data_IF_496517665055
#
_entry.id   IF_496517665055
#
_cell.length_a   1.000
_cell.length_b   1.000
_cell.length_c   1.000
_cell.angle_alpha   90.00
_cell.angle_beta   90.00
_cell.angle_gamma   90.00
#
_symmetry.space_group_name_H-M   'P 1'
#
loop_
_entity.id
_entity.type
_entity.pdbx_description
1 polymer ?
#
# COMPACT_ATOMS: atom_id res chain seq x y z
N UNK A 1 6.76 16.52 25.38
CA UNK A 1 7.67 15.58 24.40
C UNK A 1 8.20 16.35 23.58
N UNK A 2 9.87 15.92 23.38
CA UNK A 2 10.51 16.91 22.66
C UNK A 2 10.55 16.71 21.20
N UNK A 3 10.59 18.16 20.20
CA UNK A 3 10.51 17.81 18.91
C UNK A 3 11.20 17.07 18.31
N UNK A 4 10.60 15.93 17.81
CA UNK A 4 11.71 14.75 16.67
C UNK A 4 12.47 16.01 15.76
N UNK A 5 13.59 16.10 16.08
CA UNK A 5 14.59 16.71 14.51
C UNK A 5 14.20 15.78 13.59
N UNK A 6 13.02 16.38 12.64
CA UNK A 6 12.71 15.56 11.61
C UNK A 6 13.82 15.10 10.95
N UNK A 7 13.89 13.83 10.54
CA UNK A 7 14.92 13.67 9.55
C UNK A 7 14.89 13.84 8.28
N UNK A 8 13.79 14.82 7.89
CA UNK A 8 13.69 15.55 6.30
C UNK A 8 12.19 15.04 6.04
N UNK A 9 11.62 14.32 6.70
CA UNK A 9 10.02 13.52 6.26
C UNK A 9 9.25 14.44 5.79
N UNK A 10 9.45 15.80 6.55
CA UNK A 10 8.18 16.76 5.93
C UNK A 10 8.28 17.18 4.59
N UNK A 11 9.63 16.80 3.57
CA UNK A 11 9.55 16.88 2.10
C UNK A 11 9.07 15.75 1.35
N UNK A 12 9.51 14.33 2.11
CA UNK A 12 8.50 13.20 1.18
C UNK A 12 6.95 13.65 0.82
N UNK A 13 6.93 13.16 -0.80
CA UNK A 13 5.64 12.73 -0.71
C UNK A 13 5.58 11.64 -1.48
N UNK A 14 4.67 11.08 -0.73
CA UNK A 14 4.91 9.43 -1.19
C UNK A 14 3.75 8.53 -1.67
N UNK A 15 3.61 8.05 -2.34
CA UNK A 15 2.54 7.49 -3.51
C UNK A 15 3.29 5.59 -3.35
N UNK A 16 2.43 5.00 -2.41
CA UNK A 16 2.12 3.58 -1.97
C UNK A 16 1.58 2.81 -3.12
N UNK A 17 1.70 2.28 -3.92
CA UNK A 17 0.73 1.38 -4.33
C UNK A 17 1.10 -0.64 -4.16
N UNK A 18 -0.18 -1.04 -3.47
CA UNK A 18 -0.16 -2.45 -3.32
C UNK A 18 -0.61 -3.03 -4.70
N UNK A 19 -0.79 -4.70 -4.54
CA UNK A 19 -0.80 -5.49 -5.75
C UNK A 19 -2.14 -6.14 -4.95
N UNK A 20 -2.74 -5.66 -3.87
CA UNK A 20 -3.71 -5.89 -2.77
C UNK A 20 -3.27 -7.85 -2.17
N UNK A 21 -4.00 -7.98 -1.39
CA UNK A 21 -4.35 -9.26 -1.00
C UNK A 21 -5.52 -10.14 -0.77
N UNK A 22 -5.56 -11.37 -0.33
CA UNK A 22 -6.71 -11.85 -0.46
C UNK A 22 -7.68 -11.24 0.92
N UNK A 23 -8.58 -12.08 0.54
CA UNK A 23 -9.79 -11.34 1.93
C UNK A 23 -8.93 -12.36 2.78
N UNK A 24 -8.93 -11.79 4.20
CA UNK A 24 -8.43 -12.53 5.38
C UNK A 24 -9.13 -13.84 5.87
N UNK A 25 -8.66 -14.43 4.92
CA UNK A 25 -9.00 -16.27 5.08
C UNK A 25 -8.04 -16.47 6.20
N UNK A 26 -8.36 -17.36 7.24
CA UNK A 26 -7.50 -17.68 7.88
C UNK A 26 -6.96 -19.11 7.78
N UNK A 27 -6.47 -18.95 6.66
CA UNK A 27 -5.65 -20.20 5.84
C UNK A 27 -4.79 -20.88 6.62
N UNK A 28 -4.02 -20.41 7.90
CA UNK A 28 -3.24 -21.19 8.58
C UNK A 28 -3.67 -20.93 10.46
N UNK A 29 -3.65 -22.14 10.89
CA UNK A 29 -3.70 -21.90 12.39
C UNK A 29 -2.41 -22.43 13.26
N UNK A 30 -2.13 -21.87 14.67
CA UNK A 30 -0.84 -22.32 15.38
C UNK A 30 -0.97 -23.97 15.48
N UNK A 31 -2.55 -24.61 15.89
CA UNK A 31 -2.27 -26.20 16.00
C UNK A 31 -1.96 -26.71 14.89
N UNK A 32 -2.29 -25.93 13.64
CA UNK A 32 -2.07 -26.83 11.74
C UNK A 32 -0.27 -26.55 11.60
N UNK A 33 0.27 -25.68 11.91
CA UNK A 33 1.33 -25.08 11.96
C UNK A 33 2.51 -26.19 12.76
N UNK A 34 1.74 -26.15 14.31
CA UNK A 34 2.66 -26.79 15.00
C UNK A 34 3.32 -28.32 14.46
N UNK A 35 2.59 -29.56 13.75
CA UNK A 35 2.77 -30.34 13.19
C UNK A 35 3.31 -30.42 11.62
N UNK A 36 4.07 -28.89 11.18
CA UNK A 36 4.49 -28.65 10.09
C UNK A 36 6.18 -29.46 9.89
N UNK A 37 6.57 -30.38 8.89
CA UNK A 37 8.11 -29.91 8.59
C UNK A 37 8.84 -28.89 7.38
N UNK A 38 9.56 -28.90 7.30
CA UNK A 38 10.08 -27.95 5.68
C UNK A 38 9.38 -27.98 5.30
N UNK A 39 8.91 -28.98 4.21
CA UNK A 39 8.24 -29.16 3.40
C UNK A 39 6.29 -28.61 3.33
N UNK A 40 6.40 -28.74 4.58
CA UNK A 40 4.82 -27.79 4.71
C UNK A 40 4.79 -26.24 4.74
N UNK A 41 6.45 -25.70 5.45
CA UNK A 41 6.75 -24.53 5.70
C UNK A 41 6.95 -24.26 4.26
N UNK A 42 7.10 -24.86 3.11
CA UNK A 42 7.28 -24.29 1.83
C UNK A 42 6.39 -24.29 0.61
N UNK A 43 5.52 -25.37 1.17
CA UNK A 43 4.03 -26.03 0.15
C UNK A 43 3.26 -26.73 1.24
N UNK A 44 2.19 -26.22 0.97
CA UNK A 44 1.08 -27.09 1.74
C UNK A 44 -0.47 -26.47 0.86
N UNK A 45 -0.94 -27.93 0.83
CA UNK A 45 -2.28 -27.80 -0.23
C UNK A 45 -2.82 -26.13 -0.90
N UNK A 46 -1.58 -26.24 -2.18
CA UNK A 46 -1.20 -25.67 -2.86
C UNK A 46 -1.18 -23.88 -2.70
N UNK A 47 -0.75 -24.02 -1.37
CA UNK A 47 -0.09 -22.49 -1.04
C UNK A 47 0.82 -22.23 -0.63
N UNK A 48 1.85 -21.28 -0.57
CA UNK A 48 3.47 -21.16 -0.05
C UNK A 48 3.23 -20.39 1.22
N UNK A 49 3.41 -21.60 2.36
CA UNK A 49 3.08 -20.36 3.42
C UNK A 49 4.22 -19.47 3.96
N UNK A 50 5.42 -19.65 3.70
CA UNK A 50 6.57 -18.97 4.21
C UNK A 50 6.51 -17.57 4.04
N UNK A 51 6.61 -17.93 2.13
CA UNK A 51 6.02 -17.09 0.91
C UNK A 51 5.30 -15.85 1.54
N UNK A 52 4.24 -16.46 1.46
CA UNK A 52 2.84 -15.67 1.67
C UNK A 52 3.03 -15.03 3.10
N UNK A 53 3.39 -15.85 4.25
CA UNK A 53 3.99 -14.90 5.67
C UNK A 53 4.45 -13.64 5.41
N UNK A 54 5.51 -13.97 5.13
CA UNK A 54 6.81 -13.18 4.74
C UNK A 54 6.10 -11.80 3.62
N UNK A 55 4.81 -12.32 3.03
CA UNK A 55 5.57 -10.94 1.89
C UNK A 55 3.92 -9.60 2.68
N UNK A 56 3.21 -10.69 3.00
CA UNK A 56 1.83 -9.92 3.90
C UNK A 56 2.62 -9.39 5.05
N UNK A 57 3.17 -9.76 6.01
CA UNK A 57 3.64 -9.16 7.05
C UNK A 57 5.16 -7.87 6.69
N UNK A 58 5.50 -8.19 5.64
CA UNK A 58 6.34 -7.23 4.86
C UNK A 58 5.52 -5.57 4.91
N UNK A 59 3.85 -6.35 3.80
CA UNK A 59 3.23 -4.88 3.52
C UNK A 59 2.77 -4.59 4.11
N UNK A 60 1.99 -5.49 5.75
CA UNK A 60 1.62 -4.54 6.83
C UNK A 60 2.49 -3.72 7.49
N UNK A 61 3.67 -4.35 7.91
CA UNK A 61 5.15 -3.58 8.31
C UNK A 61 5.27 -2.65 7.93
N UNK A 62 5.86 -2.27 7.12
CA UNK A 62 6.12 -0.98 5.88
C UNK A 62 5.03 -0.01 5.80
N UNK A 63 3.40 -0.37 5.70
CA UNK A 63 2.77 0.55 5.40
C UNK A 63 2.29 0.99 7.41
N UNK A 64 2.25 0.42 7.95
CA UNK A 64 1.93 0.64 9.48
C UNK A 64 3.28 1.57 9.90
N UNK A 65 4.23 1.60 9.61
CA UNK A 65 5.68 1.86 9.95
C UNK A 65 4.92 3.37 9.06
N UNK A 66 5.36 3.74 7.72
CA UNK A 66 4.72 5.00 6.94
C UNK A 66 3.88 5.58 7.70
N UNK A 67 2.39 5.12 8.41
CA UNK A 67 1.30 5.82 8.46
C UNK A 67 1.24 6.56 10.00
N UNK A 68 2.31 5.62 10.97
CA UNK A 68 2.51 6.05 11.86
C UNK A 68 3.98 7.23 11.79
N UNK A 69 4.83 7.22 10.86
CA UNK A 69 5.73 8.50 10.33
C UNK A 69 5.31 9.29 9.93
N UNK A 70 4.04 9.63 8.92
CA UNK A 70 3.34 11.16 8.52
C UNK A 70 2.31 11.21 9.35
N UNK A 71 2.23 10.50 10.32
CA UNK A 71 1.29 10.82 11.36
C UNK A 71 1.47 11.76 12.44
N UNK A 72 2.81 11.41 13.17
CA UNK A 72 3.58 11.52 14.06
C UNK A 72 4.20 13.43 13.59
N UNK A 73 3.92 13.33 12.38
CA UNK A 73 4.62 14.47 11.60
C UNK A 73 3.26 15.62 11.12
N UNK A 74 1.97 15.49 11.01
CA UNK A 74 0.69 15.70 10.57
C UNK A 74 1.14 16.22 9.51
N UNK A 75 1.55 15.28 8.65
CA UNK A 75 1.82 15.16 7.01
C UNK A 75 0.96 14.28 6.49
N UNK A 76 0.44 13.50 6.85
CA UNK A 76 -0.96 12.50 6.09
C UNK A 76 -1.34 12.51 4.62
N UNK A 77 -1.63 13.65 4.56
CA UNK A 77 -1.85 14.00 3.42
C UNK A 77 -0.84 13.57 2.38
N UNK A 78 0.52 13.69 2.68
CA UNK A 78 1.74 13.78 2.06
C UNK A 78 2.02 12.11 1.43
N UNK A 79 0.72 11.10 2.36
CA UNK A 79 1.21 9.50 2.04
C UNK A 79 -0.34 9.44 1.44
N UNK A 80 0.04 8.22 0.15
CA UNK A 80 -1.37 7.80 -0.28
C UNK A 80 -0.66 6.26 -0.23
N UNK A 81 -1.16 5.74 0.31
CA UNK A 81 -1.71 4.36 0.18
C UNK A 81 -3.31 3.95 -0.93
N UNK A 82 -2.17 2.75 -1.85
CA UNK A 82 -3.48 2.46 -2.64
C UNK A 82 -3.20 0.90 -2.63
N UNK A 83 -4.64 0.24 -2.28
CA UNK A 83 -4.25 -0.86 -2.25
C UNK A 83 -6.27 -1.50 -2.20
N UNK A 84 -5.76 -3.11 -1.82
CA UNK A 84 -7.08 -3.94 -1.88
C UNK A 84 -6.94 -5.77 -1.13
N UNK A 85 -7.60 -5.00 -0.27
CA UNK A 85 -7.37 -6.61 0.80
C UNK A 85 -8.82 -7.25 0.18
N UNK A 86 -9.18 -7.11 -0.32
CA UNK A 86 -10.72 -7.72 -0.51
C UNK A 86 -10.22 -8.65 -2.09
N UNK A 87 -9.60 -8.85 -2.67
CA UNK A 87 -9.00 -10.13 -3.58
C UNK A 87 -10.05 -11.42 -3.44
N UNK A 88 -10.52 -11.91 -4.00
CA UNK A 88 -11.05 -12.91 -4.42
C UNK A 88 -9.36 -14.46 -4.31
N UNK A 89 -10.02 -15.37 -4.79
CA UNK A 89 -8.93 -16.74 -4.39
C UNK A 89 -7.94 -16.31 -6.01
N UNK A 90 -8.46 -16.42 -6.78
CA UNK A 90 -8.01 -16.93 -8.23
C UNK A 90 -7.46 -14.88 -8.48
N UNK A 91 -7.55 -14.00 -8.32
CA UNK A 91 -7.48 -12.45 -8.17
C UNK A 91 -5.77 -12.28 -7.14
N UNK A 92 -6.18 -13.31 -6.09
CA UNK A 92 -4.72 -12.94 -4.88
C UNK A 92 -3.58 -14.43 -5.53
N UNK A 93 -4.32 -15.31 -6.92
CA UNK A 93 -2.92 -15.83 -7.09
C UNK A 93 -1.44 -15.12 -7.87
N UNK A 94 -0.82 -15.36 -7.33
CA UNK A 94 0.26 -14.80 -7.79
C UNK A 94 1.30 -14.77 -9.42
N UNK A 95 0.59 -16.39 -9.61
CA UNK A 95 1.43 -17.02 -11.03
C UNK A 95 -0.06 -17.42 -12.28
N UNK A 96 -1.21 -16.99 -11.47
CA UNK A 96 -2.37 -17.13 -12.33
C UNK A 96 -2.48 -16.34 -13.34
N UNK A 97 -2.18 -16.33 -14.57
CA UNK A 97 -1.75 -15.46 -15.38
C UNK A 97 -2.31 -15.57 -16.85
N UNK A 98 -3.75 -16.62 -16.31
CA UNK A 98 -5.12 -16.65 -17.32
C UNK A 98 -5.58 -15.07 -18.16
N UNK A 99 -5.97 -15.03 -19.34
CA UNK A 99 -6.17 -14.08 -19.57
C UNK A 99 -7.80 -13.31 -18.87
N UNK A 100 -8.51 -14.04 -18.69
CA UNK A 100 -9.89 -13.90 -17.72
C UNK A 100 -9.22 -12.93 -16.52
N UNK A 101 -8.12 -13.62 -16.15
CA UNK A 101 -8.01 -13.39 -14.50
C UNK A 101 -7.02 -11.88 -14.75
N UNK A 102 -6.30 -11.88 -15.94
CA UNK A 102 -5.62 -10.50 -15.95
C UNK A 102 -6.81 -9.29 -16.24
N UNK A 103 -7.47 -9.85 -16.78
CA UNK A 103 -8.64 -8.73 -17.40
C UNK A 103 -9.41 -7.84 -16.56
N UNK A 104 -9.63 -9.30 -15.15
CA UNK A 104 -10.29 -9.34 -14.04
C UNK A 104 -9.99 -8.42 -13.09
N UNK A 105 -7.90 -8.35 -13.13
CA UNK A 105 -6.94 -7.54 -12.52
C UNK A 105 -7.69 -6.37 -12.87
N UNK A 106 -6.95 -6.07 -13.94
CA UNK A 106 -7.50 -4.42 -14.38
C UNK A 106 -8.44 -3.65 -14.11
N UNK A 107 -10.09 -4.63 -14.21
CA UNK A 107 -11.27 -4.34 -14.44
C UNK A 107 -11.23 -3.54 -12.27
N UNK A 108 -10.24 -3.95 -11.79
CA UNK A 108 -9.99 -4.27 -10.27
C UNK A 108 -9.22 -2.90 -10.15
N UNK A 109 -8.18 -2.36 -10.35
CA UNK A 109 -7.58 -1.55 -10.76
C UNK A 109 -8.20 -0.15 -10.93
N UNK A 110 -9.13 -0.39 -11.94
CA UNK A 110 -9.99 1.01 -12.42
C UNK A 110 -11.18 0.76 -11.72
N UNK A 111 -11.90 0.35 -10.92
CA UNK A 111 -12.24 0.37 -9.66
C UNK A 111 -11.87 0.90 -8.65
N UNK A 112 -11.01 0.40 -8.25
CA UNK A 112 -10.00 1.38 -7.23
C UNK A 112 -9.94 2.71 -6.90
N UNK A 113 -9.41 2.95 -8.29
CA UNK A 113 -9.57 4.56 -8.80
C UNK A 113 -11.18 5.42 -8.17
N UNK A 114 -12.03 4.47 -7.84
CA UNK A 114 -13.53 5.20 -7.71
C UNK A 114 -13.47 4.91 -6.24
N UNK A 115 -12.69 4.31 -5.29
CA UNK A 115 -12.51 3.99 -3.96
C UNK A 115 -12.57 5.52 -3.27
N UNK A 116 -13.07 5.52 -2.19
CA UNK A 116 -12.70 6.64 -1.10
C UNK A 116 -11.13 6.58 -0.89
N UNK A 117 -10.50 7.17 -0.65
CA UNK A 117 -9.51 7.52 0.09
C UNK A 117 -8.92 6.82 1.44
N UNK A 118 -8.57 6.21 2.03
CA UNK A 118 -8.61 5.57 3.56
C UNK A 118 -7.34 5.49 3.72
N UNK A 119 -6.71 6.22 5.46
CA UNK A 119 -5.70 5.89 5.75
C UNK A 119 -5.64 4.63 7.24
N UNK A 120 -4.88 4.46 6.95
CA UNK A 120 -4.77 3.12 8.31
C UNK A 120 -4.72 3.93 9.91
N UNK A 121 -5.88 3.64 10.51
CA UNK A 121 -5.96 3.82 12.61
C UNK A 121 -4.86 3.24 12.93
N UNK A 122 -4.10 4.35 13.21
CA UNK A 122 -3.10 3.61 14.08
C UNK A 122 -3.10 2.38 15.34
N UNK A 123 -4.40 2.99 16.09
CA UNK A 123 -4.33 2.11 16.93
C UNK A 123 -5.09 0.96 16.78
N UNK A 124 -6.21 0.85 15.82
CA UNK A 124 -6.55 -0.26 15.22
C UNK A 124 -6.31 -1.04 14.39
N UNK A 125 -5.29 -0.14 13.28
CA UNK A 125 -4.74 -1.54 12.34
C UNK A 125 -5.11 -1.20 11.41
N UNK A 126 -6.80 -1.10 11.42
CA UNK A 126 -7.41 -0.53 10.47
C UNK A 126 -7.31 -0.35 9.66
N UNK A 127 -7.77 -0.12 7.91
CA UNK A 127 -8.21 0.95 7.18
C UNK A 127 -9.53 1.56 6.97
N UNK A 128 -9.25 3.19 7.46
CA UNK A 128 -10.52 3.59 7.98
C UNK A 128 -10.76 4.69 6.41
N UNK A 129 -11.38 5.01 5.61
CA UNK A 129 -12.13 6.25 4.68
C UNK A 129 -11.42 7.49 5.55
N UNK A 130 -10.81 8.59 5.17
CA UNK A 130 -10.58 9.71 5.05
C UNK A 130 -11.92 10.61 5.76
N UNK A 131 -12.31 11.51 6.44
CA UNK A 131 -13.15 12.48 7.02
C UNK A 131 -13.92 13.07 5.12
N UNK A 132 -13.20 13.33 4.40
CA UNK A 132 -13.09 14.17 3.34
C UNK A 132 -13.75 12.89 2.03
N UNK A 133 -14.80 13.71 1.25
CA UNK A 133 -15.07 12.47 0.43
C UNK A 133 -14.28 12.80 -0.88
N UNK A 134 -13.32 12.13 -0.80
CA UNK A 134 -12.69 11.90 -2.32
C UNK A 134 -11.93 10.80 -2.35
N UNK A 135 -11.66 10.63 -4.11
CA UNK A 135 -11.75 9.33 -4.50
C UNK A 135 -10.03 9.23 -4.59
N UNK A 136 -9.85 7.96 -4.62
CA UNK A 136 -8.06 8.08 -5.56
C UNK A 136 -7.96 8.61 -6.81
N UNK A 137 -8.49 8.60 -7.40
CA UNK A 137 -8.66 9.46 -8.67
C UNK A 137 -8.12 10.40 -8.61
N UNK A 138 -9.18 11.10 -7.66
CA UNK A 138 -8.94 12.68 -7.40
C UNK A 138 -7.49 12.98 -6.64
N UNK A 139 -7.08 12.30 -5.48
CA UNK A 139 -5.98 12.18 -5.27
C UNK A 139 -4.44 12.24 -5.67
N UNK A 140 -5.02 11.31 -6.80
CA UNK A 140 -3.59 10.90 -7.28
C UNK A 140 -3.76 12.25 -8.29
N UNK A 141 -4.73 13.02 -8.73
CA UNK A 141 -4.23 14.06 -9.36
C UNK A 141 -3.99 15.31 -8.66
N UNK A 142 -4.29 15.42 -7.28
CA UNK A 142 -3.61 16.25 -6.38
C UNK A 142 -2.24 16.03 -6.70
N UNK A 143 -2.01 14.89 -6.20
CA UNK A 143 -0.43 14.41 -6.59
C UNK A 143 0.53 14.51 -7.63
N UNK A 144 -0.32 14.30 -8.34
CA UNK A 144 0.58 14.79 -10.13
C UNK A 144 0.82 15.90 -10.40
N UNK A 145 -0.30 17.06 -9.64
CA UNK A 145 0.08 18.54 -9.51
C UNK A 145 1.34 18.47 -9.14
N UNK A 146 1.21 18.33 -7.73
CA UNK A 146 2.37 18.34 -6.72
C UNK A 146 3.92 18.68 -7.18
N UNK A 147 3.91 17.14 -8.32
CA UNK A 147 4.75 16.35 -8.27
C UNK A 147 5.65 17.13 -10.23
N UNK A 148 4.39 17.52 -10.82
CA UNK A 148 4.73 18.51 -12.19
C UNK A 148 4.83 20.06 -11.66
N UNK A 149 4.58 20.84 -10.91
CA UNK A 149 5.04 21.72 -10.18
C UNK A 149 6.21 22.18 -9.01
N UNK A 150 6.60 20.90 -8.62
CA UNK A 150 7.84 20.22 -8.02
C UNK A 150 9.22 20.72 -9.11
N UNK A 151 8.92 19.58 -10.41
CA UNK A 151 9.82 19.67 -11.59
C UNK A 151 9.82 21.17 -12.19
N UNK A 152 9.30 21.53 -12.40
CA UNK A 152 9.35 22.63 -13.15
C UNK A 152 9.89 24.20 -12.30
N UNK A 153 9.65 24.07 -10.96
CA UNK A 153 10.20 24.77 -10.22
C UNK A 153 11.87 24.29 -10.25
N UNK A 154 12.13 23.23 -10.13
CA UNK A 154 13.60 22.66 -10.42
C UNK A 154 14.39 23.04 -11.53
N UNK A 155 13.74 22.93 -12.79
CA UNK A 155 14.03 23.29 -13.53
C UNK A 155 14.02 24.73 -13.72
N UNK A 156 13.53 25.58 -13.43
CA UNK A 156 13.65 27.67 -13.77
C UNK A 156 14.72 27.62 -12.51
N UNK A 157 15.00 26.98 -11.26
CA UNK A 157 16.01 27.12 -10.45
C UNK A 157 17.37 26.67 -11.04
N UNK A 158 17.60 25.47 -12.10
CA UNK A 158 18.63 25.44 -12.66
C UNK A 158 18.96 25.92 -13.69
N UNK A 159 17.84 27.03 -14.46
CA UNK A 159 18.09 27.99 -15.37
C UNK A 159 18.89 29.22 -14.93
N UNK A 160 17.90 29.83 -14.18
CA UNK A 160 18.58 30.73 -13.72
C UNK A 160 20.17 31.04 -12.69
N UNK A 161 20.52 29.77 -12.77
CA UNK A 161 21.81 29.21 -11.77
C UNK A 161 22.51 29.17 -12.77
N UNK A 162 22.58 29.19 -14.46
CA UNK A 162 23.36 28.81 -15.39
C UNK A 162 23.13 30.58 -16.20
N UNK A 163 22.50 31.10 -15.84
CA UNK A 163 22.34 32.65 -16.18
C UNK A 163 23.36 33.23 -15.88
#
# INVERSE_FOLDING_TARGET
MGELKPLGYNRFLVISVGTGSANKEEKYNAKKAAKWGIISWLYDDGSTPLLEIITESSRDLVHFHSSVVFSALKSEDKYLRIDDDTLDKDESSMDLATKSNLENLVRMGEKMLKNRVAHMNIDTGDYEPIPDNVTNDQELKRFAKILSDERKSRITIIKRRNE
#
